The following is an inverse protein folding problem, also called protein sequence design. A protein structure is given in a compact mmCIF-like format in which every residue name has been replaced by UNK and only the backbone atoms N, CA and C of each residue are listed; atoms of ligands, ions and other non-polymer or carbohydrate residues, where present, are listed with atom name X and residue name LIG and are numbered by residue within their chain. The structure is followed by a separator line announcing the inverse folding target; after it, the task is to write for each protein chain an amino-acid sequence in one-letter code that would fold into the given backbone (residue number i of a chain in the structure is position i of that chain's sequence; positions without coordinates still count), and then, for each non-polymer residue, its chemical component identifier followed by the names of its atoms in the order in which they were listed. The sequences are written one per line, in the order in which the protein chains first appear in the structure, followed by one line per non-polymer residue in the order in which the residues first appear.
data_IF_925496199008
#
_entry.id   IF_925496199008
#
_cell.length_a   1.000
_cell.length_b   1.000
_cell.length_c   1.000
_cell.angle_alpha   90.00
_cell.angle_beta   90.00
_cell.angle_gamma   90.00
#
_symmetry.space_group_name_H-M   'P 1'
#
loop_
_entity.id
_entity.type
_entity.pdbx_description
1 polymer ?
#
# COMPACT_ATOMS: atom_id res chain seq x y z
N UNK A 1 -5.93 -13.35 11.09
CA UNK A 1 -4.78 -12.36 10.70
C UNK A 1 -5.22 -11.43 9.79
N UNK A 2 -5.53 -10.27 9.66
CA UNK A 2 -5.35 -9.05 8.42
C UNK A 2 -3.71 -8.66 8.18
N UNK A 3 -3.24 -8.89 7.26
CA UNK A 3 -2.20 -8.27 6.27
C UNK A 3 -2.62 -6.91 5.51
N UNK A 4 -2.29 -5.95 5.82
CA UNK A 4 -2.60 -4.65 4.93
C UNK A 4 -1.28 -4.23 5.13
N UNK A 5 -1.07 -4.22 3.51
CA UNK A 5 -0.02 -3.58 2.55
C UNK A 5 -0.42 -2.13 1.82
N UNK A 6 0.53 -1.56 1.88
CA UNK A 6 0.41 -0.47 1.04
C UNK A 6 1.63 -0.62 -0.59
N UNK A 7 1.77 0.10 -1.59
CA UNK A 7 2.28 -0.50 -2.69
C UNK A 7 3.67 0.13 -2.85
N UNK A 8 3.38 1.40 -2.83
CA UNK A 8 4.66 2.37 -3.50
C UNK A 8 5.93 2.16 -1.96
N UNK A 9 6.81 1.76 -2.46
CA UNK A 9 7.70 2.02 -1.36
C UNK A 9 7.61 0.98 -0.30
N UNK A 10 6.74 0.01 -0.45
CA UNK A 10 6.38 -0.58 0.74
C UNK A 10 6.59 -2.07 -0.14
N UNK A 11 5.84 -2.61 -0.78
CA UNK A 11 5.86 -3.48 -1.80
C UNK A 11 6.68 -3.22 -2.76
N UNK A 12 6.26 -2.24 -3.55
CA UNK A 12 6.56 -1.76 -4.92
C UNK A 12 7.96 -0.66 -4.80
N UNK A 13 8.62 -0.80 -5.82
CA UNK A 13 10.09 0.07 -6.13
C UNK A 13 9.50 1.23 -7.14
N UNK A 14 8.41 2.05 -7.21
CA UNK A 14 8.48 2.91 -8.26
C UNK A 14 9.16 4.10 -8.44
N UNK A 15 10.10 4.23 -7.81
CA UNK A 15 10.83 5.43 -7.48
C UNK A 15 11.38 5.98 -9.03
N UNK A 16 11.50 5.50 -9.62
CA UNK A 16 12.36 5.75 -11.24
C UNK A 16 11.44 6.39 -11.87
N UNK A 17 10.00 6.42 -11.72
CA UNK A 17 8.60 7.41 -12.31
C UNK A 17 8.06 8.58 -11.13
N UNK A 18 8.57 8.70 -10.16
CA UNK A 18 8.17 9.70 -9.42
C UNK A 18 9.14 10.33 -8.83
N UNK A 19 8.79 11.69 -10.23
CA UNK A 19 9.82 13.01 -9.74
C UNK A 19 9.26 13.56 -8.55
N UNK A 20 10.00 14.64 -8.45
CA UNK A 20 10.03 15.51 -7.56
C UNK A 20 10.08 16.54 -7.67
N UNK A 21 9.11 18.02 -7.45
CA UNK A 21 9.17 19.33 -7.48
C UNK A 21 10.54 19.98 -7.18
N UNK A 22 10.71 21.17 -7.19
CA UNK A 22 11.41 22.37 -6.33
C UNK A 22 11.59 22.24 -4.47
N UNK A 23 10.21 22.18 -4.05
CA UNK A 23 9.72 21.98 -3.57
C UNK A 23 10.20 20.94 -2.44
N UNK A 24 10.42 19.58 -3.06
CA UNK A 24 10.64 18.36 -2.31
C UNK A 24 9.25 17.37 -2.43
N UNK A 25 7.88 18.22 -2.63
CA UNK A 25 7.07 17.66 -3.49
C UNK A 25 6.83 16.62 -4.60
N UNK A 26 5.97 15.64 -4.47
CA UNK A 26 5.69 14.68 -5.31
C UNK A 26 4.91 14.92 -6.18
N UNK A 27 5.65 15.41 -7.95
CA UNK A 27 5.17 16.07 -9.41
C UNK A 27 3.97 14.84 -9.70
N UNK A 28 2.75 15.49 -9.58
CA UNK A 28 2.07 14.71 -9.57
C UNK A 28 0.69 14.16 -11.14
N UNK A 29 1.65 15.72 -11.62
CA UNK A 29 1.69 15.72 -13.28
C UNK A 29 2.00 14.67 -13.72
N UNK A 30 3.91 14.85 -13.48
CA UNK A 30 4.57 13.69 -14.06
C UNK A 30 4.33 12.58 -13.21
N UNK A 31 3.72 11.88 -12.04
CA UNK A 31 3.24 10.89 -11.65
C UNK A 31 2.45 10.16 -12.84
N UNK A 32 1.32 11.49 -12.83
CA UNK A 32 0.17 10.46 -13.52
C UNK A 32 0.63 10.32 -15.40
N UNK A 33 1.45 11.06 -16.17
CA UNK A 33 2.35 10.72 -17.15
C UNK A 33 2.94 9.48 -17.30
N UNK A 34 3.49 9.30 -16.04
CA UNK A 34 4.56 7.42 -15.93
C UNK A 34 3.74 6.75 -15.64
N UNK A 35 2.34 7.09 -15.30
CA UNK A 35 1.46 5.77 -14.89
C UNK A 35 0.96 4.77 -16.44
N UNK A 36 2.16 4.46 -17.35
CA UNK A 36 2.03 3.49 -18.49
C UNK A 36 2.67 2.46 -18.14
N UNK A 37 1.57 1.10 -18.99
CA UNK A 37 2.11 0.03 -18.66
C UNK A 37 3.46 -0.36 -18.69
N UNK A 38 4.16 0.78 -19.94
CA UNK A 38 5.76 0.47 -19.98
C UNK A 38 6.50 0.96 -18.78
N UNK A 39 6.35 1.81 -18.30
CA UNK A 39 6.97 2.11 -17.26
C UNK A 39 6.49 1.76 -15.80
N UNK A 40 5.09 1.19 -15.78
CA UNK A 40 4.79 -0.04 -14.62
C UNK A 40 4.92 -1.02 -14.67
N UNK A 41 5.44 -1.60 -15.67
CA UNK A 41 6.12 -2.83 -15.78
C UNK A 41 7.67 -3.00 -15.13
N UNK A 42 8.32 -1.76 -15.35
CA UNK A 42 9.64 -1.34 -15.16
C UNK A 42 9.82 -1.49 -13.69
N UNK A 43 8.92 -0.87 -12.99
CA UNK A 43 8.57 -0.94 -11.39
C UNK A 43 9.83 -2.64 -10.65
N UNK A 44 10.32 -2.50 -9.83
CA UNK A 44 11.12 -3.47 -8.93
C UNK A 44 10.28 -4.05 -7.64
N UNK A 45 10.40 -5.12 -7.25
CA UNK A 45 9.53 -5.91 -5.70
C UNK A 45 10.72 -5.20 -4.63
N UNK A 46 9.79 -4.85 -3.64
CA UNK A 46 11.01 -4.82 -2.51
C UNK A 46 10.97 -6.28 -1.86
N UNK A 47 11.72 -6.24 -0.63
CA UNK A 47 11.51 -7.33 -0.07
C UNK A 47 10.07 -7.55 1.23
N UNK A 48 9.70 -7.05 1.56
CA UNK A 48 7.95 -7.36 1.71
C UNK A 48 6.88 -7.84 1.02
N UNK A 49 7.59 -7.48 -0.68
CA UNK A 49 6.92 -8.79 -1.22
C UNK A 49 6.58 -10.16 -0.81
N UNK A 50 7.96 -10.95 -0.79
CA UNK A 50 8.02 -11.88 0.13
C UNK A 50 6.98 -12.36 0.92
N UNK A 51 6.84 -11.19 2.25
CA UNK A 51 5.60 -11.40 3.49
C UNK A 51 4.18 -11.45 2.84
N UNK A 52 4.02 -10.58 1.90
CA UNK A 52 2.92 -10.06 1.43
C UNK A 52 2.30 -11.78 0.54
N UNK A 53 3.38 -12.28 -0.44
CA UNK A 53 3.04 -13.74 -1.26
C UNK A 53 2.91 -14.94 -0.04
N UNK A 54 4.12 -14.75 1.38
CA UNK A 54 3.62 -15.92 2.20
C UNK A 54 2.41 -15.73 3.07
N UNK A 55 1.94 -14.99 3.29
CA UNK A 55 0.92 -14.11 3.76
C UNK A 55 -0.41 -14.77 2.89
N UNK A 56 -0.43 -14.70 1.97
CA UNK A 56 -1.80 -15.35 1.16
C UNK A 56 -1.60 -16.68 1.00
N UNK A 57 0.00 -17.26 0.80
CA UNK A 57 0.10 -18.88 0.64
C UNK A 57 -0.18 -19.43 1.97
N UNK A 58 -0.26 -18.61 3.45
CA UNK A 58 -0.48 -19.19 4.93
C UNK A 58 -2.06 -19.38 4.97
N UNK A 59 -3.35 -18.45 4.15
CA UNK A 59 -4.45 -18.35 3.84
C UNK A 59 -4.46 -16.70 4.75
N UNK A 60 -4.14 -16.08 5.48
CA UNK A 60 -4.09 -14.97 6.30
C UNK A 60 -5.09 -14.01 5.10
N UNK A 61 -6.36 -13.31 5.57
CA UNK A 61 -6.81 -12.14 4.72
C UNK A 61 -5.63 -11.11 4.49
N UNK A 62 -5.24 -10.56 3.41
CA UNK A 62 -4.25 -9.76 2.31
C UNK A 62 -5.18 -8.71 1.93
N UNK A 63 -4.99 -7.61 2.17
CA UNK A 63 -5.27 -6.30 1.76
C UNK A 63 -5.12 -5.44 1.10
N UNK A 64 -4.75 -5.03 -0.36
CA UNK A 64 -4.06 -3.78 -0.63
C UNK A 64 -4.79 -2.45 -0.25
N UNK A 65 -4.19 -1.30 0.37
CA UNK A 65 -4.66 -0.15 1.16
C UNK A 65 -3.69 0.76 0.38
N UNK A 66 -4.01 1.28 -0.92
CA UNK A 66 -3.31 2.51 -1.32
C UNK A 66 -3.69 3.92 -1.91
N UNK A 67 -2.96 4.63 -1.89
CA UNK A 67 -3.68 6.01 -1.88
C UNK A 67 -3.68 6.15 -3.42
N UNK A 68 -2.92 4.98 -4.52
CA UNK A 68 -2.76 5.29 -5.98
C UNK A 68 -4.25 5.12 -6.42
N UNK A 69 -4.45 5.88 -7.67
CA UNK A 69 -5.39 5.30 -8.40
C UNK A 69 -5.00 4.39 -9.02
N UNK A 70 -6.03 3.13 -9.35
CA UNK A 70 -5.11 2.14 -9.79
C UNK A 70 -5.46 1.71 -11.59
N UNK A 71 -5.19 1.42 -12.42
CA UNK A 71 -5.31 1.44 -13.72
C UNK A 71 -5.37 -0.52 -13.89
N UNK A 72 -5.65 -0.80 -14.62
CA UNK A 72 -5.56 -2.34 -15.12
C UNK A 72 -4.41 -2.60 -15.30
N UNK A 73 -3.25 -1.79 -16.01
CA UNK A 73 -1.82 -2.28 -15.79
C UNK A 73 -1.57 -2.23 -14.64
N UNK A 74 -1.50 -2.07 -13.57
CA UNK A 74 -1.51 -1.95 -12.14
C UNK A 74 -2.21 -3.15 -12.05
N UNK A 75 -3.42 -3.36 -11.71
CA UNK A 75 -3.56 -5.07 -11.38
C UNK A 75 -2.92 -6.09 -12.34
N UNK A 76 -2.38 -5.73 -13.69
CA UNK A 76 -1.99 -6.71 -14.39
C UNK A 76 -0.20 -7.03 -13.61
N UNK A 77 0.23 -5.74 -13.34
CA UNK A 77 1.32 -6.15 -12.73
C UNK A 77 1.60 -7.25 -11.38
N UNK A 78 0.01 -6.58 -10.31
CA UNK A 78 -0.07 -7.60 -9.24
C UNK A 78 0.32 -9.02 -9.79
N UNK A 79 -0.91 -9.34 -10.27
CA UNK A 79 -0.96 -10.94 -10.77
C UNK A 79 0.17 -11.19 -11.75
N UNK A 80 0.70 -10.43 -12.15
CA UNK A 80 2.30 -11.48 -12.98
C UNK A 80 3.45 -11.31 -12.05
N UNK A 81 3.05 -10.56 -11.30
CA UNK A 81 4.16 -10.75 -9.87
C UNK A 81 3.76 -11.64 -8.70
N UNK A 82 3.20 -12.06 -9.06
CA UNK A 82 1.91 -13.32 -7.87
C UNK A 82 2.37 -12.47 -6.71
N UNK A 83 1.30 -11.11 -6.44
CA UNK A 83 1.16 -10.21 -5.16
C UNK A 83 -0.09 -10.12 -5.31
N UNK A 84 -0.43 -11.40 -4.96
CA UNK A 84 -2.54 -11.70 -4.84
C UNK A 84 -2.63 -11.03 -3.38
N UNK A 85 -4.30 -10.70 -3.31
CA UNK A 85 -4.92 -10.13 -2.36
C UNK A 85 -6.21 -10.51 -2.34
N UNK A 86 -6.80 -10.18 -1.24
CA UNK A 86 -8.22 -10.69 -0.99
C UNK A 86 -9.44 -9.51 -1.37
N UNK A 87 -9.20 -8.44 -0.94
CA UNK A 87 -9.05 -7.11 -0.71
C UNK A 87 -8.25 -5.93 -1.35
N UNK A 88 -8.96 -5.13 -2.37
CA UNK A 88 -8.45 -3.84 -2.89
C UNK A 88 -8.97 -2.83 -2.33
N UNK A 89 -8.28 -1.74 -1.47
CA UNK A 89 -8.67 -0.55 -1.34
C UNK A 89 -8.22 0.60 -1.65
N UNK A 90 -8.14 1.14 -2.88
CA UNK A 90 -7.45 2.41 -3.85
C UNK A 90 -8.35 3.58 -3.61
N UNK A 91 -7.51 4.71 -4.00
CA UNK A 91 -7.70 6.14 -4.16
C UNK A 91 -8.85 5.74 -5.56
N UNK A 92 -9.75 6.53 -5.49
CA UNK A 92 -10.78 6.88 -6.48
C UNK A 92 -10.24 8.01 -7.50
N UNK A 93 -10.44 7.90 -8.84
CA UNK A 93 -10.05 9.23 -9.14
C UNK A 93 -10.77 10.44 -9.18
N UNK A 94 -10.12 11.52 -8.77
CA UNK A 94 -10.66 12.89 -8.27
C UNK A 94 -10.98 13.18 -6.98
N UNK A 95 -10.45 11.91 -6.42
CA UNK A 95 -10.12 11.85 -4.65
C UNK A 95 -8.88 12.67 -4.57
N UNK A 96 -9.32 13.72 -3.73
CA UNK A 96 -7.42 14.62 -3.19
C UNK A 96 -7.53 14.42 -1.69
N UNK A 97 -8.18 13.67 -1.24
CA UNK A 97 -8.13 13.74 0.37
C UNK A 97 -7.27 12.89 0.93
N UNK A 98 -6.03 13.12 1.70
CA UNK A 98 -4.77 12.94 2.18
C UNK A 98 -4.84 11.52 2.78
N UNK A 99 -3.71 11.02 2.28
CA UNK A 99 -3.14 9.77 2.54
C UNK A 99 -3.76 8.76 4.37
N UNK A 100 -3.40 9.42 4.77
CA UNK A 100 -3.56 8.86 6.29
C UNK A 100 -5.55 8.96 6.60
N UNK A 101 -5.94 9.90 5.77
CA UNK A 101 -7.71 10.13 6.44
C UNK A 101 -8.14 9.50 5.11
N UNK A 102 -7.56 9.05 3.64
CA UNK A 102 -8.28 8.28 2.72
C UNK A 102 -8.28 6.33 3.36
N UNK A 103 -7.03 6.06 3.46
CA UNK A 103 -7.09 4.85 4.04
C UNK A 103 -7.62 4.27 5.63
N UNK A 104 -7.54 5.61 6.24
CA UNK A 104 -8.76 5.50 7.18
C UNK A 104 -9.71 5.21 7.28
N UNK A 105 -10.25 5.79 5.82
CA UNK A 105 -12.00 5.84 5.86
C UNK A 105 -12.37 4.59 4.89
N UNK A 106 -11.06 4.27 4.25
CA UNK A 106 -11.01 2.73 3.29
C UNK A 106 -11.17 1.66 4.38
N UNK A 107 -10.76 1.73 5.34
CA UNK A 107 -10.24 0.69 6.63
C UNK A 107 -11.61 0.76 7.20
N UNK A 108 -12.22 1.16 7.94
CA UNK A 108 -13.56 1.98 8.46
C UNK A 108 -14.91 1.30 7.47
N UNK A 109 -14.89 1.78 6.33
CA UNK A 109 -15.21 1.28 5.52
C UNK A 109 -15.77 0.07 5.25
N UNK A 110 -14.59 -0.98 4.98
CA UNK A 110 -14.53 -1.93 4.28
C UNK A 110 -14.94 -3.13 5.40
N UNK A 111 -14.72 -2.51 7.02
CA UNK A 111 -15.00 -2.97 8.23
C UNK A 111 -16.10 -2.92 8.71
N UNK A 112 -17.10 -2.23 7.84
CA UNK A 112 -17.95 -1.97 8.63
C UNK A 112 -19.21 -3.00 9.26
N UNK A 113 -19.72 -2.61 10.43
CA UNK A 113 -20.43 -3.74 10.99
C UNK A 113 -19.76 -4.43 11.90
N UNK A 114 -18.43 -4.14 12.14
CA UNK A 114 -17.43 -4.51 13.28
C UNK A 114 -16.80 -4.06 14.34
N UNK A 115 -16.72 -3.97 15.75
CA UNK A 115 -16.03 -3.29 16.39
C UNK A 115 -14.85 -2.74 16.11
N UNK A 116 -14.03 -1.73 16.24
CA UNK A 116 -12.82 -1.46 15.17
C UNK A 116 -11.82 -2.24 16.34
N UNK A 117 -12.15 -2.53 17.73
CA UNK A 117 -10.73 -2.92 18.55
C UNK A 117 -10.66 -3.92 17.89
N UNK A 118 -12.16 -5.01 17.64
CA UNK A 118 -11.62 -6.16 17.29
C UNK A 118 -11.24 -6.83 16.25
N UNK A 119 -11.26 -6.13 15.25
CA UNK A 119 -10.59 -6.54 13.91
C UNK A 119 -8.94 -5.70 13.78
N UNK A 120 -8.90 -4.31 14.59
CA UNK A 120 -7.94 -3.96 14.70
C UNK A 120 -6.61 -4.43 15.53
N UNK A 121 -7.12 -5.30 16.66
CA UNK A 121 -6.12 -5.93 16.93
C UNK A 121 -5.50 -7.38 16.44
N UNK A 122 -6.47 -7.43 15.51
CA UNK A 122 -6.17 -8.88 14.63
C UNK A 122 -5.21 -8.32 12.93
N UNK A 123 -5.11 -7.21 12.75
CA UNK A 123 -4.15 -6.67 11.84
C UNK A 123 -2.80 -6.18 12.31
N UNK A 124 -2.43 -6.30 10.76
CA UNK A 124 -1.09 -5.66 10.49
C UNK A 124 -0.82 -4.68 9.80
N UNK A 125 0.15 -3.77 9.53
CA UNK A 125 -0.13 -2.65 8.73
C UNK A 125 1.23 -2.43 8.37
N UNK A 126 1.67 -2.59 6.61
CA UNK A 126 2.91 -2.03 5.97
C UNK A 126 2.60 -1.18 5.75
N UNK A 127 3.36 0.17 6.16
CA UNK A 127 3.54 1.13 5.09
C UNK A 127 4.89 1.86 4.92
N UNK A 128 4.94 2.83 4.16
CA UNK A 128 6.42 3.56 4.71
C UNK A 128 5.73 4.95 4.92
N UNK A 129 4.82 5.39 5.48
CA UNK A 129 4.32 6.93 5.29
C UNK A 129 4.20 6.77 7.24
N UNK A 130 4.67 7.61 7.92
CA UNK A 130 4.56 8.32 8.99
C UNK A 130 3.38 8.23 9.36
N UNK A 131 2.65 9.42 9.22
CA UNK A 131 1.01 9.18 9.05
C UNK A 131 0.44 8.65 8.81
N UNK A 132 0.55 7.17 8.42
CA UNK A 132 -0.36 6.38 8.09
C UNK A 132 -0.37 5.44 8.85
N UNK A 133 1.18 4.62 9.49
CA UNK A 133 1.31 4.08 10.50
C UNK A 133 1.00 4.80 12.08
N UNK A 134 0.97 6.28 11.92
CA UNK A 134 0.25 6.76 13.11
C UNK A 134 -1.40 6.92 13.57
N UNK A 135 -1.80 6.65 12.65
CA UNK A 135 -3.49 6.40 11.82
C UNK A 135 -3.64 5.26 12.25
N UNK A 136 -2.98 4.11 11.75
CA UNK A 136 -3.20 2.89 12.07
C UNK A 136 -2.96 2.46 13.59
N UNK A 137 -1.92 2.92 14.27
CA UNK A 137 -2.03 2.97 15.55
C UNK A 137 -2.75 3.52 16.49
N UNK A 138 -3.15 4.70 16.27
CA UNK A 138 -4.28 5.14 16.79
C UNK A 138 -5.93 4.13 16.88
N UNK A 139 -5.69 3.75 16.06
CA UNK A 139 -7.18 2.50 15.30
C UNK A 139 -6.50 1.37 16.30
N UNK A 140 -5.59 0.55 16.88
CA UNK A 140 -4.93 -0.40 17.74
C UNK A 140 -4.63 -1.74 16.72
N UNK A 141 -4.45 -1.21 15.48
CA UNK A 141 -3.66 -2.18 14.48
C UNK A 141 -2.28 -1.70 14.95
N UNK A 142 -1.70 -2.74 14.87
CA UNK A 142 0.10 -3.15 14.46
C UNK A 142 0.42 -3.07 13.68
N UNK A 143 1.63 -1.98 13.96
CA UNK A 143 2.33 -1.17 12.41
C UNK A 143 3.85 -1.64 12.00
N UNK A 144 4.35 -2.06 10.74
CA UNK A 144 5.64 -2.31 10.11
C UNK A 144 5.97 -1.07 9.95
N UNK A 145 6.89 -0.43 9.66
CA UNK A 145 7.73 0.61 8.97
C UNK A 145 8.35 -0.09 8.12
N UNK A 146 8.10 0.07 6.53
CA UNK A 146 8.37 -0.56 5.68
C UNK A 146 9.47 -0.22 5.20
N UNK A 147 10.45 1.35 5.32
CA UNK A 147 11.79 1.34 4.97
C UNK A 147 12.35 1.13 5.49
N UNK A 148 12.52 0.59 6.90
CA UNK A 148 13.37 -0.22 7.83
C UNK A 148 13.07 -1.58 8.10
N UNK A 149 11.85 -2.23 7.63
CA UNK A 149 11.66 -3.52 7.27
C UNK A 149 12.42 -3.86 6.51
N UNK A 150 12.13 -3.34 4.91
CA UNK A 150 12.68 -3.73 3.81
C UNK A 150 14.33 -3.08 3.53
N UNK A 151 15.39 -2.54 4.67
CA UNK A 151 16.15 -2.26 4.61
C UNK A 151 17.05 -3.85 5.68
N UNK A 152 16.21 -4.20 6.44
CA UNK A 152 16.69 -5.07 7.51
C UNK A 152 16.80 -6.04 6.51
N UNK A 153 15.44 -6.53 5.75
CA UNK A 153 15.31 -7.55 5.29
C UNK A 153 16.53 -8.12 3.84
N UNK A 154 16.83 -6.82 3.35
CA UNK A 154 17.85 -6.81 2.84
C UNK A 154 19.15 -7.14 3.08
N UNK A 155 19.18 -6.85 4.15
CA UNK A 155 20.60 -7.00 4.88
C UNK A 155 21.27 -8.45 4.98
#
# INVERSE_FOLDING_TARGET
MNYIFDLDHTVIDSSHRQLTRPDGSLDLDAWRANCTAEKINADTLLPIAKIMRSAYARGHNVIVCTARVLSRHDLTYLADNALHYHVMLSRAEGDNTGDALLKRRALLSHFRGQPVARWARRSVFFDDNQGVLDMAKSLGIMTRDAIQLNQKLEA
#
